data_IF_691601484943
#
_entry.id   IF_691601484943
#
_cell.length_a   1.000
_cell.length_b   1.000
_cell.length_c   1.000
_cell.angle_alpha   90.00
_cell.angle_beta   90.00
_cell.angle_gamma   90.00
#
_symmetry.space_group_name_H-M   'P 1'
#
loop_
_entity.id
_entity.type
_entity.pdbx_description
1 polymer ?
#
# COMPACT_ATOMS: atom_id res chain seq x y z
N UNK A 1 21.43 -6.94 -4.17
CA UNK A 1 21.60 -6.01 -3.63
C UNK A 1 20.38 -5.15 -3.01
N UNK A 2 19.29 -4.99 -3.78
CA UNK A 2 17.98 -4.08 -3.58
C UNK A 2 16.98 -4.91 -2.16
N UNK A 3 16.43 -6.57 -2.49
CA UNK A 3 16.12 -7.33 -1.51
C UNK A 3 16.82 -7.25 -0.06
N UNK A 4 17.95 -7.15 0.27
CA UNK A 4 18.55 -7.34 1.30
C UNK A 4 18.14 -6.04 2.13
N UNK A 5 18.47 -4.67 1.52
CA UNK A 5 18.13 -3.76 1.55
C UNK A 5 16.66 -3.17 2.30
N UNK A 6 15.64 -3.82 1.59
CA UNK A 6 14.05 -3.55 2.45
C UNK A 6 14.06 -4.82 3.04
N UNK A 7 14.78 -5.47 3.34
CA UNK A 7 14.16 -6.51 4.75
C UNK A 7 15.11 -5.91 6.18
N UNK A 8 16.34 -5.32 5.42
CA UNK A 8 17.00 -4.40 6.61
C UNK A 8 16.42 -2.82 6.89
N UNK A 9 15.70 -2.54 6.29
CA UNK A 9 14.90 -1.32 6.33
C UNK A 9 13.62 -1.17 6.85
N UNK A 10 12.44 -2.93 6.35
CA UNK A 10 11.42 -3.22 7.52
C UNK A 10 11.74 -3.56 9.00
N UNK A 11 12.92 -3.99 8.83
CA UNK A 11 13.45 -4.46 10.19
C UNK A 11 13.42 -3.49 11.41
N UNK A 12 14.53 -2.23 10.78
CA UNK A 12 14.74 -1.03 11.49
C UNK A 12 13.79 0.14 11.63
N UNK A 13 12.54 -0.25 11.05
CA UNK A 13 11.44 0.95 10.94
C UNK A 13 10.57 0.28 11.95
N UNK A 14 10.50 -1.10 11.81
CA UNK A 14 9.61 -1.74 12.81
C UNK A 14 10.71 -1.68 14.91
N UNK A 15 11.80 -1.61 14.91
CA UNK A 15 12.73 -1.78 15.73
C UNK A 15 12.57 -0.22 16.51
N UNK A 16 12.19 0.69 15.34
CA UNK A 16 12.38 2.37 15.97
C UNK A 16 11.38 2.87 16.48
N UNK A 17 10.10 2.61 15.25
CA UNK A 17 9.10 3.25 15.80
C UNK A 17 7.39 2.10 16.24
N UNK A 18 8.10 0.52 16.16
CA UNK A 18 7.12 -0.38 16.93
C UNK A 18 5.79 -0.12 16.23
N UNK A 19 4.64 -0.55 16.70
CA UNK A 19 3.50 -0.45 16.24
C UNK A 19 2.49 0.49 15.45
N UNK A 20 3.50 1.94 15.37
CA UNK A 20 2.54 3.14 14.71
C UNK A 20 3.29 2.74 13.50
N UNK A 21 4.54 2.21 13.11
CA UNK A 21 5.58 2.38 11.91
C UNK A 21 5.23 0.81 11.33
N UNK A 22 4.81 -0.26 11.90
CA UNK A 22 4.25 -1.77 11.57
C UNK A 22 2.97 -1.07 10.57
N UNK A 23 1.73 -0.12 11.15
CA UNK A 23 0.74 0.05 10.44
C UNK A 23 1.17 0.85 9.72
N UNK A 24 2.04 2.29 9.24
CA UNK A 24 2.49 2.62 8.22
C UNK A 24 2.62 1.52 7.10
N UNK A 25 3.97 1.10 7.73
CA UNK A 25 4.17 -0.21 6.53
C UNK A 25 3.36 -1.16 5.94
N UNK A 26 2.33 -1.23 6.71
CA UNK A 26 1.26 -2.58 5.82
C UNK A 26 0.75 -1.31 5.17
N UNK A 27 -0.37 -0.45 5.70
CA UNK A 27 -1.22 0.53 4.50
C UNK A 27 0.04 1.13 3.58
N UNK A 28 1.09 1.29 3.68
CA UNK A 28 2.13 1.78 2.82
C UNK A 28 1.59 0.23 1.50
N UNK A 29 2.30 -1.04 1.96
CA UNK A 29 2.31 -2.45 0.74
C UNK A 29 1.08 -2.67 0.13
N UNK A 30 -0.13 -2.46 1.20
CA UNK A 30 -1.41 -2.57 0.47
C UNK A 30 -1.91 -1.65 -0.54
N UNK A 31 -1.80 0.01 -0.12
CA UNK A 31 -1.94 0.60 -1.21
C UNK A 31 -0.61 0.72 -2.41
N UNK A 32 0.41 0.43 -2.33
CA UNK A 32 1.26 -0.04 -3.77
C UNK A 32 0.63 -1.03 -4.42
N UNK A 33 0.07 -1.96 -3.94
CA UNK A 33 -0.44 -3.37 -4.00
C UNK A 33 -1.75 -3.32 -5.25
N UNK A 34 -2.50 -2.03 -4.64
CA UNK A 34 -4.45 -1.39 -4.91
C UNK A 34 -3.35 -1.19 -6.56
N UNK A 35 -2.59 -0.25 -6.06
CA UNK A 35 -1.75 0.63 -7.22
C UNK A 35 -1.29 0.18 -8.54
N UNK A 36 -0.57 -0.58 -7.72
CA UNK A 36 -0.51 -1.35 -9.54
C UNK A 36 -1.29 -2.66 -10.00
N UNK A 37 -2.38 -2.95 -9.41
CA UNK A 37 -3.40 -4.21 -10.04
C UNK A 37 -4.07 -3.13 -10.65
N UNK A 38 -4.81 -1.38 -10.14
CA UNK A 38 -5.05 -0.67 -10.71
C UNK A 38 -4.23 -0.47 -12.39
N UNK A 39 -3.38 -0.40 -12.38
CA UNK A 39 -2.40 0.20 -13.71
C UNK A 39 -2.56 -1.82 -14.57
N UNK A 40 -2.41 -2.49 -14.17
CA UNK A 40 -2.62 -3.72 -14.79
C UNK A 40 -4.03 -4.00 -15.47
N UNK A 41 -4.98 -3.66 -14.69
CA UNK A 41 -6.61 -3.33 -14.78
C UNK A 41 -7.18 -2.58 -15.71
N UNK A 42 -6.45 -1.74 -16.38
CA UNK A 42 -6.11 -0.22 -16.99
C UNK A 42 -5.75 -1.04 -18.29
N UNK A 43 -4.52 -1.29 -18.13
CA UNK A 43 -3.81 -2.50 -19.48
C UNK A 43 -4.74 -3.82 -19.89
N UNK A 44 -5.13 -4.46 -19.05
CA UNK A 44 -6.03 -4.57 -19.92
C UNK A 44 -7.55 -4.58 -20.34
N UNK A 45 -7.69 -3.06 -20.32
CA UNK A 45 -8.49 -2.57 -21.43
C UNK A 45 -9.99 -1.93 -20.21
N UNK A 46 -9.88 -2.21 -18.93
CA UNK A 46 -10.94 -2.06 -18.06
C UNK A 46 -11.06 -0.59 -18.29
N UNK A 47 -12.36 0.26 -17.93
CA UNK A 47 -12.54 1.40 -17.96
C UNK A 47 -11.82 2.32 -16.87
N UNK A 48 -11.00 3.48 -17.58
CA UNK A 48 -10.47 3.89 -16.31
C UNK A 48 -11.37 4.98 -15.20
N UNK A 49 -12.60 5.23 -15.61
CA UNK A 49 -13.10 5.83 -14.85
C UNK A 49 -13.58 4.76 -13.34
N UNK A 50 -13.90 4.01 -13.94
CA UNK A 50 -14.21 3.09 -12.53
C UNK A 50 -13.67 2.27 -11.67
N UNK A 51 -12.64 2.06 -12.63
CA UNK A 51 -10.99 1.37 -11.66
C UNK A 51 -10.46 2.34 -11.02
N UNK A 52 -10.42 3.48 -11.55
CA UNK A 52 -9.42 4.74 -10.59
C UNK A 52 -10.47 4.64 -8.93
N UNK A 53 -12.28 4.83 -9.29
CA UNK A 53 -12.92 5.19 -8.43
C UNK A 53 -12.76 3.99 -7.30
N UNK A 54 -13.12 2.26 -8.00
CA UNK A 54 -12.81 1.67 -7.01
C UNK A 54 -10.93 1.74 -6.31
N UNK A 55 -10.19 1.77 -6.95
CA UNK A 55 -9.00 1.92 -6.54
C UNK A 55 -8.87 2.97 -5.26
N UNK A 56 -9.77 3.97 -5.59
CA UNK A 56 -9.72 4.91 -4.77
C UNK A 56 -10.14 4.69 -3.34
N UNK A 57 -11.40 4.18 -3.77
CA UNK A 57 -12.53 3.73 -2.09
C UNK A 57 -11.33 2.53 -1.35
N UNK A 58 -10.81 1.88 -2.01
CA UNK A 58 -10.11 0.93 -1.52
C UNK A 58 -8.90 1.24 -0.83
N UNK A 59 -8.03 2.37 -1.31
CA UNK A 59 -7.10 3.38 -0.99
C UNK A 59 -7.21 4.04 0.65
N UNK A 60 -8.23 4.39 0.25
CA UNK A 60 -9.16 5.24 1.19
C UNK A 60 -9.81 4.38 2.83
N UNK A 61 -10.53 3.05 2.19
CA UNK A 61 -10.25 2.21 3.58
C UNK A 61 -9.29 1.99 3.76
N UNK A 62 -8.17 1.28 3.37
CA UNK A 62 -6.65 0.73 3.76
C UNK A 62 -6.75 2.17 4.92
N UNK A 63 -6.44 3.67 4.68
CA UNK A 63 -5.39 4.54 5.00
C UNK A 63 -6.59 4.73 6.79
N UNK A 64 -7.88 4.67 6.67
CA UNK A 64 -8.86 4.69 7.56
C UNK A 64 -8.71 3.55 8.42
N UNK A 65 -8.63 2.61 8.12
CA UNK A 65 -8.66 1.16 8.72
C UNK A 65 -7.13 0.93 9.78
N UNK A 66 -5.90 1.53 9.20
CA UNK A 66 -4.44 1.23 9.63
C UNK A 66 -4.01 2.47 10.35
N UNK A 67 -4.42 3.74 9.88
CA UNK A 67 -4.12 4.57 10.20
C UNK A 67 -4.69 5.32 10.80
N UNK A 68 -6.01 5.55 10.90
CA UNK A 68 -7.10 6.12 11.93
C UNK A 68 -7.08 5.68 13.24
N UNK A 69 -5.99 5.99 14.08
CA UNK A 69 -6.03 6.17 15.65
C UNK A 69 -5.06 7.27 16.16
#
# INVERSE_FOLDING_TARGET
>A
MIKVLIIVFVLLSLLAGGDRTAKSLMTTAINVTIFAVLIELIYLGFNIVFTTAIAAILITATTVFYQNE
#
